data_IF_143578529847
#
_entry.id   IF_143578529847
#
_cell.length_a   1.000
_cell.length_b   1.000
_cell.length_c   1.000
_cell.angle_alpha   90.00
_cell.angle_beta   90.00
_cell.angle_gamma   90.00
#
_symmetry.space_group_name_H-M   'P 1'
#
loop_
_entity.id
_entity.type
_entity.pdbx_description
1 polymer ?
#
# COMPACT_ATOMS: atom_id res chain seq x y z
N UNK A 1 3.03 25.86 -33.07
CA UNK A 1 3.12 25.32 -31.67
C UNK A 1 3.09 23.85 -31.36
N UNK A 2 4.54 23.44 -30.95
CA UNK A 2 5.12 22.05 -30.87
C UNK A 2 4.74 21.53 -29.62
N UNK A 3 3.54 21.10 -29.09
CA UNK A 3 3.73 21.22 -27.27
C UNK A 3 4.43 19.72 -27.21
N UNK A 4 5.66 20.06 -27.11
CA UNK A 4 6.85 19.41 -25.89
C UNK A 4 6.35 19.20 -24.81
N UNK A 5 5.43 17.76 -24.50
CA UNK A 5 4.82 17.75 -23.36
C UNK A 5 6.59 16.74 -23.51
N UNK A 6 7.35 16.97 -22.68
CA UNK A 6 8.68 16.29 -22.02
C UNK A 6 8.31 14.85 -21.20
N UNK A 7 8.38 13.69 -22.15
CA UNK A 7 7.84 12.67 -21.55
C UNK A 7 8.76 11.94 -20.42
N UNK A 8 9.33 12.92 -19.98
CA UNK A 8 10.41 12.22 -18.88
C UNK A 8 9.88 12.02 -17.51
N UNK A 9 8.48 12.30 -17.55
CA UNK A 9 7.85 11.88 -16.79
C UNK A 9 7.08 10.29 -16.78
N UNK A 10 7.99 9.22 -17.74
CA UNK A 10 6.85 8.09 -18.04
C UNK A 10 8.28 6.92 -17.07
N UNK A 11 8.62 7.22 -15.98
CA UNK A 11 9.59 5.68 -15.25
C UNK A 11 8.90 6.35 -13.60
N UNK A 12 9.97 7.63 -13.35
CA UNK A 12 9.36 7.76 -12.15
C UNK A 12 7.93 7.62 -11.70
N UNK A 13 7.10 8.66 -12.27
CA UNK A 13 5.51 8.89 -11.78
C UNK A 13 4.40 7.49 -12.05
N UNK A 14 5.05 6.26 -13.25
CA UNK A 14 4.83 5.47 -13.17
C UNK A 14 4.42 4.59 -11.96
N UNK A 15 5.74 4.14 -11.75
CA UNK A 15 6.10 3.44 -10.31
C UNK A 15 5.54 4.46 -9.15
N UNK A 16 5.48 5.39 -8.99
CA UNK A 16 5.04 6.18 -8.04
C UNK A 16 3.06 6.29 -8.13
N UNK A 17 2.57 6.58 -8.73
CA UNK A 17 0.94 6.03 -9.10
C UNK A 17 0.90 4.80 -8.79
N UNK A 18 1.66 3.46 -9.17
CA UNK A 18 1.63 2.32 -9.11
C UNK A 18 1.64 2.30 -7.43
N UNK A 19 2.85 2.58 -6.97
CA UNK A 19 2.43 2.66 -5.27
C UNK A 19 1.76 3.25 -4.77
N UNK A 20 0.89 4.56 -4.92
CA UNK A 20 -0.12 4.85 -4.47
C UNK A 20 -1.30 3.91 -4.64
N UNK A 21 -1.69 3.79 -5.77
CA UNK A 21 -2.61 3.04 -6.00
C UNK A 21 -2.53 1.50 -5.57
N UNK A 22 -1.71 1.08 -5.15
CA UNK A 22 -1.01 -0.38 -4.66
C UNK A 22 -2.22 -0.11 -2.69
N UNK A 23 -1.25 1.15 -2.67
CA UNK A 23 -1.40 1.43 -0.93
C UNK A 23 -2.95 1.82 -1.20
N UNK A 24 -3.66 2.70 -1.80
CA UNK A 24 -5.07 2.51 -1.63
C UNK A 24 -6.08 1.37 -1.76
N UNK A 25 -5.66 0.62 -2.34
CA UNK A 25 -6.29 -0.91 -2.43
C UNK A 25 -6.02 -1.67 -1.12
N UNK A 26 -4.93 -1.54 -0.67
CA UNK A 26 -4.78 -1.55 0.42
C UNK A 26 -5.73 -1.18 1.60
N UNK A 27 -5.78 0.17 1.36
CA UNK A 27 -6.58 0.54 2.74
C UNK A 27 -7.95 0.56 2.63
N UNK A 28 -8.61 0.00 1.38
CA UNK A 28 -9.97 -0.91 0.69
C UNK A 28 -10.33 -1.66 1.48
N UNK A 29 -8.67 -2.64 1.22
CA UNK A 29 -9.01 -4.12 2.04
C UNK A 29 -9.23 -3.73 3.84
N UNK A 30 -8.03 -3.24 4.10
CA UNK A 30 -7.99 -2.98 5.72
C UNK A 30 -9.26 -2.50 6.30
N UNK A 31 -9.73 -1.36 5.67
CA UNK A 31 -11.01 -0.55 5.98
C UNK A 31 -12.40 -1.77 6.48
N UNK A 32 -12.70 -2.58 5.19
CA UNK A 32 -13.87 -3.44 4.95
C UNK A 32 -13.24 -4.81 5.60
N UNK A 33 -11.88 -5.30 5.74
CA UNK A 33 -12.23 -6.67 6.08
C UNK A 33 -12.61 -7.47 7.99
N UNK A 34 -13.01 -6.80 8.49
CA UNK A 34 -14.03 -7.01 9.70
C UNK A 34 -15.09 -6.83 9.31
N UNK A 35 -15.49 -6.02 8.30
CA UNK A 35 -17.06 -6.37 7.83
C UNK A 35 -17.34 -7.84 7.13
N UNK A 36 -16.02 -7.79 6.42
CA UNK A 36 -16.15 -9.18 5.04
C UNK A 36 -15.96 -10.66 6.63
N UNK A 37 -14.96 -10.34 7.45
CA UNK A 37 -15.16 -11.26 8.35
C UNK A 37 -16.50 -11.36 9.04
N UNK A 38 -17.54 -10.67 9.27
CA UNK A 38 -18.63 -10.69 10.15
C UNK A 38 -19.81 -10.95 9.16
N UNK A 39 -19.64 -11.02 7.96
CA UNK A 39 -20.99 -11.53 6.98
C UNK A 39 -20.87 -12.79 7.26
N UNK A 40 -19.84 -13.68 7.74
CA UNK A 40 -20.12 -15.08 8.11
C UNK A 40 -20.67 -15.63 9.32
N UNK A 41 -21.63 -15.13 9.54
CA UNK A 41 -22.39 -15.09 11.06
C UNK A 41 -21.72 -15.55 12.08
N UNK A 42 -20.30 -15.92 11.90
CA UNK A 42 -19.21 -16.04 12.99
C UNK A 42 -18.28 -15.42 12.73
N UNK A 43 -17.46 -14.79 13.54
CA UNK A 43 -16.24 -13.94 13.08
C UNK A 43 -14.86 -15.25 12.57
N UNK A 44 -14.68 -14.86 10.87
CA UNK A 44 -14.25 -15.83 10.39
C UNK A 44 -12.69 -15.61 10.29
N UNK A 45 -11.82 -16.11 11.26
CA UNK A 45 -10.42 -15.99 11.06
C UNK A 45 -9.83 -15.90 10.06
N UNK A 46 -10.23 -17.20 9.41
CA UNK A 46 -9.32 -17.39 7.84
C UNK A 46 -9.75 -16.30 7.31
N UNK A 47 -10.98 -15.67 6.88
CA UNK A 47 -10.75 -14.17 6.06
C UNK A 47 -10.30 -13.10 6.72
N UNK A 48 -9.95 -13.40 7.89
CA UNK A 48 -9.34 -12.16 8.42
C UNK A 48 -8.04 -12.02 8.10
N UNK A 49 -7.51 -13.52 8.21
CA UNK A 49 -6.11 -13.74 8.28
C UNK A 49 -5.38 -13.52 6.57
N UNK A 50 -5.97 -14.30 5.81
CA UNK A 50 -6.38 -13.74 4.49
C UNK A 50 -6.49 -12.78 3.98
N UNK A 51 -7.06 -11.59 4.55
CA UNK A 51 -7.13 -10.42 4.17
C UNK A 51 -6.35 -9.62 4.55
N UNK A 52 -5.49 -10.18 6.02
CA UNK A 52 -4.68 -9.17 6.68
C UNK A 52 -3.30 -9.75 5.87
N UNK A 53 -3.15 -10.88 5.57
CA UNK A 53 -1.53 -11.33 4.90
C UNK A 53 -2.22 -10.48 3.53
N UNK A 54 -3.09 -10.82 2.57
CA UNK A 54 -2.74 -9.84 1.32
C UNK A 54 -2.95 -8.41 1.75
N UNK A 55 -3.22 -7.41 2.28
CA UNK A 55 -2.41 -6.39 2.99
C UNK A 55 -1.41 -6.09 2.62
N UNK A 56 0.04 -6.58 3.87
CA UNK A 56 1.14 -6.91 3.94
C UNK A 56 1.88 -7.49 2.48
N UNK A 57 1.12 -8.62 1.37
CA UNK A 57 1.63 -8.38 0.35
C UNK A 57 1.39 -7.16 -0.76
N UNK A 58 0.61 -6.13 -0.55
CA UNK A 58 0.17 -5.03 -0.91
C UNK A 58 1.02 -4.31 -1.07
N UNK A 59 1.34 -3.73 0.56
CA UNK A 59 2.22 -2.65 1.52
C UNK A 59 3.91 -2.96 0.91
N UNK A 60 4.07 -4.58 0.85
CA UNK A 60 5.40 -5.08 0.37
C UNK A 60 5.63 -4.88 -1.12
N UNK A 61 4.56 -4.59 -2.12
CA UNK A 61 4.60 -4.51 -3.47
C UNK A 61 4.50 -2.37 -3.60
N UNK A 62 4.25 -2.13 -3.03
CA UNK A 62 4.08 -0.26 -3.10
C UNK A 62 5.20 -0.07 -2.48
N UNK A 63 5.97 -0.39 -1.11
CA UNK A 63 7.04 0.03 -1.08
C UNK A 63 8.20 -0.44 -2.43
N UNK A 64 8.13 -1.94 -2.68
CA UNK A 64 8.90 -1.91 -3.75
C UNK A 64 9.12 -1.70 -4.84
N UNK A 65 7.50 -1.09 -5.16
CA UNK A 65 7.56 0.45 -6.55
C UNK A 65 7.93 1.31 -5.97
N UNK A 66 8.00 1.96 -5.11
CA UNK A 66 8.68 3.43 -4.33
C UNK A 66 9.96 3.13 -4.61
N UNK A 67 10.79 1.77 -3.92
CA UNK A 67 12.10 2.05 -4.74
C UNK A 67 12.80 1.94 -5.87
N UNK A 68 11.86 1.08 -6.84
CA UNK A 68 11.95 1.25 -8.42
C UNK A 68 11.80 2.44 -8.78
N UNK A 69 10.79 3.34 -8.33
CA UNK A 69 10.97 4.78 -8.93
C UNK A 69 12.10 5.46 -8.44
N UNK A 70 12.83 5.16 -7.44
CA UNK A 70 13.98 5.91 -6.79
C UNK A 70 15.12 5.34 -7.65
N UNK A 71 15.03 4.60 -8.55
CA UNK A 71 16.05 4.42 -9.06
C UNK A 71 17.36 5.28 -9.94
N UNK A 72 16.90 6.55 -10.35
CA UNK A 72 17.64 8.02 -10.58
C UNK A 72 18.25 8.61 -9.38
N UNK A 73 17.48 8.54 -8.28
CA UNK A 73 18.60 9.12 -7.36
C UNK A 73 18.39 10.75 -6.91
N UNK A 74 17.14 11.04 -7.69
CA UNK A 74 17.64 12.54 -7.78
C UNK A 74 16.76 13.11 -6.66
N UNK A 75 17.58 14.40 -6.08
CA UNK A 75 16.93 14.89 -4.66
C UNK A 75 15.39 15.04 -4.51
N UNK A 76 14.56 15.75 -5.69
CA UNK A 76 13.14 15.97 -5.87
C UNK A 76 12.38 14.66 -5.55
N UNK A 77 12.81 13.32 -6.10
CA UNK A 77 11.75 12.42 -6.13
C UNK A 77 12.15 11.64 -5.19
N UNK A 78 13.20 11.58 -4.53
CA UNK A 78 13.62 11.04 -2.97
C UNK A 78 12.39 12.26 -2.25
N UNK A 79 12.09 12.95 -2.68
CA UNK A 79 11.47 13.87 -1.24
C UNK A 79 10.24 13.57 -1.55
N UNK A 80 9.57 13.24 -2.57
CA UNK A 80 8.10 13.07 -2.92
C UNK A 80 8.16 11.55 -2.84
N UNK A 81 8.60 10.99 -3.10
CA UNK A 81 8.46 9.50 -2.58
C UNK A 81 8.81 9.05 -1.20
N UNK A 82 9.51 9.86 -0.04
CA UNK A 82 9.62 10.01 1.55
C UNK A 82 8.43 10.37 1.62
N UNK A 83 7.15 11.64 1.57
CA UNK A 83 6.04 11.63 1.65
C UNK A 83 4.96 11.03 1.28
N UNK A 84 5.50 10.33 0.15
CA UNK A 84 4.47 9.14 -0.52
C UNK A 84 4.55 8.05 0.49
N UNK A 85 5.52 7.53 0.82
CA UNK A 85 5.98 6.38 1.25
C UNK A 85 5.05 6.60 2.91
N UNK A 86 4.82 7.49 3.42
CA UNK A 86 4.24 7.93 4.67
C UNK A 86 2.15 6.82 4.63
N UNK A 87 2.26 6.69 3.21
CA UNK A 87 0.68 5.87 3.19
C UNK A 87 1.04 4.56 3.17
N UNK A 88 2.16 4.29 2.59
CA UNK A 88 2.11 2.32 2.79
C UNK A 88 2.62 2.06 4.04
N UNK A 89 3.07 2.84 4.93
CA UNK A 89 3.78 2.79 5.97
C UNK A 89 2.84 3.04 7.28
N UNK A 90 2.01 3.71 7.06
CA UNK A 90 0.76 4.13 8.21
C UNK A 90 -0.18 2.53 7.80
N UNK A 91 -0.25 2.40 6.77
CA UNK A 91 -0.93 0.86 6.18
C UNK A 91 -0.24 0.21 7.24
N UNK A 92 0.59 -0.30 6.70
CA UNK A 92 1.44 -1.56 7.65
C UNK A 92 1.07 -1.31 8.77
N UNK A 93 1.38 -0.09 9.36
CA UNK A 93 0.96 0.15 11.26
C UNK A 93 -0.24 -0.58 11.18
N UNK A 94 -1.57 -0.13 10.76
CA UNK A 94 -2.80 -0.11 11.09
C UNK A 94 -2.87 -1.68 10.78
N UNK A 95 -2.60 -2.40 10.05
CA UNK A 95 -2.76 -4.13 9.50
C UNK A 95 -1.58 -5.00 10.32
N UNK A 96 -0.86 -4.62 10.91
CA UNK A 96 0.24 -4.79 12.12
C UNK A 96 -0.81 -4.69 13.50
N UNK A 97 -1.61 -4.03 13.32
CA UNK A 97 -2.41 -3.57 14.68
C UNK A 97 -3.82 -4.85 14.53
N UNK A 98 -3.97 -4.40 13.62
CA UNK A 98 -5.51 -5.45 13.76
C UNK A 98 -4.75 -7.11 13.83
N UNK A 99 -3.56 -7.69 13.17
CA UNK A 99 -2.98 -8.76 13.08
C UNK A 99 -2.83 -9.42 14.91
N UNK A 100 -2.15 -8.19 15.54
CA UNK A 100 -1.80 -8.12 16.75
C UNK A 100 -2.85 -8.64 17.68
N UNK A 101 -3.97 -8.06 17.60
CA UNK A 101 -5.45 -7.80 18.26
C UNK A 101 -6.55 -9.05 18.08
N UNK A 102 -6.32 -9.35 16.71
CA UNK A 102 -6.83 -10.60 16.60
C UNK A 102 -6.78 -12.09 16.76
N UNK A 103 -4.73 -12.08 16.69
CA UNK A 103 -4.53 -13.62 16.00
C UNK A 103 -3.22 -13.67 17.80
N UNK A 104 -2.70 -12.14 18.58
CA UNK A 104 -1.55 -12.13 19.08
C UNK A 104 -2.59 -12.21 20.55
N UNK A 105 -3.08 -11.19 20.90
CA UNK A 105 -3.91 -10.54 22.37
C UNK A 105 -4.86 -11.21 22.60
N UNK A 106 -4.87 -12.83 22.32
CA UNK A 106 -5.82 -13.56 22.53
C UNK A 106 -5.29 -14.72 23.69
#
# INVERSE_FOLDING_TARGET
MKFKGDFTVGKFYKWLIASTALACLGIIVVLNIESWSLFAEKENRDVLLTGILSTFVLVGFSIFCLFKANGERKKNHLIISLFTSLIPLSLFVMNGLLFTVYFVGK
#
